data_IF_087574934058
#
_entry.id   IF_087574934058
#
_cell.length_a   1.000
_cell.length_b   1.000
_cell.length_c   1.000
_cell.angle_alpha   90.00
_cell.angle_beta   90.00
_cell.angle_gamma   90.00
#
_symmetry.space_group_name_H-M   'P 1'
#
loop_
_entity.id
_entity.type
_entity.pdbx_description
1 polymer ?
#
# COMPACT_ATOMS: atom_id res chain seq x y z
N UNK A 1 5.75 -20.77 -16.73
CA UNK A 1 5.16 -20.67 -15.83
C UNK A 1 4.04 -19.64 -15.69
N UNK A 2 2.81 -19.50 -16.38
CA UNK A 2 1.86 -18.32 -15.86
C UNK A 2 0.97 -18.37 -14.82
N UNK A 3 1.15 -17.14 -14.20
CA UNK A 3 -0.02 -17.02 -13.07
C UNK A 3 -0.86 -16.11 -13.21
N UNK A 4 -2.18 -16.20 -13.02
CA UNK A 4 -3.28 -15.12 -12.77
C UNK A 4 -3.38 -15.01 -11.54
N UNK A 5 -3.78 -13.32 -11.58
CA UNK A 5 -3.60 -12.22 -10.45
C UNK A 5 -5.05 -11.54 -10.21
N UNK A 6 -5.37 -11.57 -9.35
CA UNK A 6 -6.42 -10.27 -9.19
C UNK A 6 -6.55 -10.05 -7.62
N UNK A 7 -7.66 -8.49 -7.38
CA UNK A 7 -7.45 -8.25 -5.99
C UNK A 7 -7.22 -6.81 -6.24
N UNK A 8 -6.30 -6.40 -5.79
CA UNK A 8 -6.13 -5.19 -5.64
C UNK A 8 -5.65 -4.53 -7.71
N UNK A 9 -6.33 -3.25 -7.80
CA UNK A 9 -5.90 -2.55 -8.97
C UNK A 9 -4.62 -2.32 -9.66
N UNK A 10 -4.14 -2.68 -10.53
CA UNK A 10 -2.66 -2.25 -11.22
C UNK A 10 -3.08 -0.43 -11.80
N UNK A 11 -3.85 0.15 -11.98
CA UNK A 11 -3.69 1.38 -12.65
C UNK A 11 -5.68 2.02 -11.83
N UNK A 12 -5.67 3.27 -11.71
CA UNK A 12 -6.50 4.15 -11.38
C UNK A 12 -7.42 4.97 -12.57
N UNK A 13 -8.48 4.71 -12.49
CA UNK A 13 -9.66 5.67 -13.80
C UNK A 13 -8.86 7.04 -13.83
N UNK A 14 -9.12 7.48 -15.11
CA UNK A 14 -9.22 9.33 -15.16
C UNK A 14 -9.87 9.55 -13.95
N UNK A 15 -11.34 9.02 -13.20
CA UNK A 15 -12.32 9.55 -12.36
C UNK A 15 -11.84 9.65 -10.70
N UNK A 16 -10.48 8.93 -11.01
CA UNK A 16 -9.97 8.83 -9.40
C UNK A 16 -9.31 10.03 -9.12
N UNK A 17 -9.98 10.77 -8.11
CA UNK A 17 -10.40 10.26 -6.76
C UNK A 17 -11.91 10.79 -6.29
N UNK A 18 -12.05 11.33 -7.34
CA UNK A 18 -13.88 12.31 -7.26
C UNK A 18 -14.62 11.49 -7.45
N UNK A 19 -14.73 10.52 -9.00
CA UNK A 19 -15.45 9.75 -9.15
C UNK A 19 -15.14 8.51 -8.85
N UNK A 20 -14.40 7.86 -8.20
CA UNK A 20 -14.05 6.61 -7.81
C UNK A 20 -12.92 6.57 -6.97
N UNK A 21 -14.03 6.11 -5.76
CA UNK A 21 -13.34 6.45 -4.12
C UNK A 21 -12.27 4.70 -4.23
N UNK A 22 -11.27 5.01 -4.17
CA UNK A 22 -10.36 4.02 -4.36
C UNK A 22 -8.64 5.06 -3.51
N UNK A 23 -7.59 4.25 -3.46
CA UNK A 23 -6.79 4.45 -2.88
C UNK A 23 -5.24 4.11 -3.61
N UNK A 24 -4.51 5.10 -4.28
CA UNK A 24 -3.71 5.34 -5.42
C UNK A 24 -2.37 3.92 -4.87
N UNK A 25 -2.12 4.06 -2.89
CA UNK A 25 -1.19 3.19 -2.69
C UNK A 25 -1.90 1.39 -2.56
N UNK A 26 -2.79 1.11 -2.78
CA UNK A 26 -3.67 0.18 -2.91
C UNK A 26 -2.58 -0.74 -4.45
N UNK A 27 -1.69 0.14 -5.81
CA UNK A 27 -1.32 0.14 -6.84
C UNK A 27 -0.08 -0.81 -6.69
N UNK A 28 0.66 -0.17 -5.24
CA UNK A 28 2.05 -0.76 -5.15
C UNK A 28 1.86 -2.04 -4.52
N UNK A 29 0.82 -2.39 -3.69
CA UNK A 29 0.56 -3.96 -3.74
C UNK A 29 -0.17 -4.91 -4.21
N UNK A 30 -0.57 -3.92 -5.49
CA UNK A 30 -1.59 -4.80 -6.57
C UNK A 30 -0.46 -5.22 -7.69
N UNK A 31 0.76 -3.93 -7.76
CA UNK A 31 1.32 -4.21 -9.09
C UNK A 31 2.92 -5.90 -8.74
N UNK A 32 2.82 -5.67 -7.24
CA UNK A 32 3.93 -6.53 -6.83
C UNK A 32 4.28 -7.77 -7.19
N UNK A 33 3.15 -8.59 -7.75
CA UNK A 33 3.48 -10.49 -8.54
C UNK A 33 3.54 -9.81 -9.75
N UNK A 34 4.10 -8.49 -10.16
CA UNK A 34 3.97 -7.93 -11.63
C UNK A 34 5.36 -7.51 -11.97
N UNK A 35 5.80 -6.92 -11.31
CA UNK A 35 7.49 -6.84 -10.62
C UNK A 35 8.31 -8.22 -10.58
N UNK A 36 7.89 -9.10 -9.71
CA UNK A 36 8.17 -10.24 -9.22
C UNK A 36 7.98 -11.47 -10.36
N UNK A 37 7.29 -11.30 -11.04
CA UNK A 37 7.42 -12.31 -11.89
C UNK A 37 6.81 -11.90 -13.22
N UNK A 38 8.24 -11.02 -13.77
CA UNK A 38 7.62 -10.59 -14.65
C UNK A 38 7.66 -11.03 -15.69
N UNK A 39 6.65 -10.97 -17.25
CA UNK A 39 6.31 -11.62 -18.15
C UNK A 39 5.59 -13.17 -17.57
N UNK A 40 5.10 -13.10 -16.79
CA UNK A 40 4.79 -14.50 -16.10
C UNK A 40 3.16 -14.11 -15.80
N UNK A 41 2.75 -13.20 -15.22
CA UNK A 41 1.87 -12.65 -14.63
C UNK A 41 0.65 -11.94 -15.11
N UNK A 42 -0.75 -12.08 -15.46
CA UNK A 42 -1.51 -11.86 -15.97
C UNK A 42 -3.14 -11.76 -15.18
N UNK A 43 -3.29 -10.11 -15.43
CA UNK A 43 -4.10 -9.73 -14.15
C UNK A 43 -5.44 -9.84 -14.54
N UNK A 44 -6.94 -9.97 -14.20
CA UNK A 44 -8.21 -9.98 -14.34
C UNK A 44 -8.30 -9.42 -14.97
N UNK A 45 -7.90 -7.68 -15.39
CA UNK A 45 -8.32 -7.15 -16.39
C UNK A 45 -8.06 -6.95 -17.72
N UNK A 46 -6.94 -7.55 -17.78
CA UNK A 46 -5.95 -7.88 -18.78
C UNK A 46 -6.99 -8.42 -19.90
N UNK A 47 -8.02 -7.98 -20.53
CA UNK A 47 -8.95 -8.94 -21.30
C UNK A 47 -8.31 -8.85 -22.67
N UNK A 48 -7.63 -8.45 -23.03
CA UNK A 48 -6.64 -8.30 -24.42
C UNK A 48 -6.07 -9.63 -24.34
N UNK A 49 -4.90 -9.73 -23.38
CA UNK A 49 -4.13 -11.23 -23.22
C UNK A 49 -5.35 -12.26 -22.96
N UNK A 50 -6.53 -12.08 -22.36
CA UNK A 50 -7.32 -13.46 -21.75
C UNK A 50 -7.93 -13.80 -23.09
N UNK A 51 -8.61 -12.87 -24.15
CA UNK A 51 -8.93 -13.21 -25.44
C UNK A 51 -8.31 -13.24 -26.28
N UNK A 52 -6.90 -12.83 -26.29
CA UNK A 52 -5.79 -14.11 -27.47
C UNK A 52 -5.46 -15.24 -27.06
N UNK A 53 -5.59 -15.45 -25.55
CA UNK A 53 -5.42 -17.01 -25.38
C UNK A 53 -6.26 -18.05 -25.41
N UNK A 54 -8.11 -17.10 -26.21
CA UNK A 54 -8.77 -18.28 -26.34
C UNK A 54 -9.71 -18.68 -25.63
N UNK A 55 -9.95 -17.52 -24.01
CA UNK A 55 -10.55 -17.68 -23.24
C UNK A 55 -11.44 -17.14 -22.80
N UNK A 56 -12.71 -17.61 -22.59
CA UNK A 56 -14.00 -17.22 -22.35
C UNK A 56 -14.18 -15.89 -21.54
N UNK A 57 -13.65 -16.11 -20.16
CA UNK A 57 -13.31 -14.77 -19.80
C UNK A 57 -12.13 -15.48 -18.60
N UNK A 58 -11.83 -14.60 -17.37
CA UNK A 58 -10.06 -15.05 -16.39
C UNK A 58 -10.47 -16.17 -15.66
N UNK A 59 -11.88 -16.61 -15.54
CA UNK A 59 -11.52 -18.19 -14.47
C UNK A 59 -11.47 -19.11 -15.15
N UNK A 60 -12.07 -19.14 -16.92
CA UNK A 60 -11.66 -20.03 -18.14
C UNK A 60 -10.20 -19.75 -18.11
N UNK A 61 -9.05 -18.99 -18.45
CA UNK A 61 -7.84 -18.66 -18.27
C UNK A 61 -7.21 -19.22 -17.06
N UNK A 62 -7.14 -18.44 -16.22
CA UNK A 62 -7.00 -19.07 -15.15
C UNK A 62 -6.49 -20.81 -15.23
N UNK A 63 -7.70 -21.61 -14.92
CA UNK A 63 -7.86 -23.14 -15.61
C UNK A 63 -7.11 -23.59 -16.14
N UNK A 64 -7.31 -22.69 -17.45
CA UNK A 64 -6.82 -23.22 -18.60
C UNK A 64 -5.00 -23.22 -18.90
N UNK A 65 -4.44 -21.92 -18.35
CA UNK A 65 -3.43 -21.59 -18.62
C UNK A 65 -2.11 -21.20 -17.58
N UNK A 66 -2.82 -21.01 -16.89
CA UNK A 66 -2.18 -20.40 -15.08
C UNK A 66 -1.46 -22.00 -14.36
N UNK A 67 -0.60 -21.86 -14.04
CA UNK A 67 -0.07 -22.73 -12.95
C UNK A 67 -1.02 -22.93 -11.33
N UNK A 68 -0.98 -21.35 -10.81
CA UNK A 68 -1.70 -20.37 -10.16
C UNK A 68 -2.62 -19.10 -10.19
N UNK A 69 -3.23 -19.19 -8.88
CA UNK A 69 -4.10 -17.77 -8.96
C UNK A 69 -3.59 -16.92 -7.64
N UNK A 70 -2.46 -15.77 -7.94
CA UNK A 70 -2.19 -14.77 -6.95
C UNK A 70 -3.26 -13.86 -6.52
N UNK A 71 -3.80 -13.94 -5.28
CA UNK A 71 -4.80 -13.08 -4.69
C UNK A 71 -4.31 -12.38 -3.80
N UNK A 72 -4.38 -10.96 -4.50
CA UNK A 72 -3.33 -9.55 -3.02
C UNK A 72 -4.76 -8.43 -2.58
N UNK A 73 -4.62 -8.82 -1.45
CA UNK A 73 -5.92 -8.50 -0.39
C UNK A 73 -5.36 -7.50 0.49
N UNK A 74 -4.02 -7.02 0.60
CA UNK A 74 -4.07 -6.05 1.41
C UNK A 74 -4.61 -5.85 2.58
N UNK A 75 -5.43 -4.64 2.97
CA UNK A 75 -6.46 -4.66 3.93
C UNK A 75 -7.57 -4.90 3.75
N UNK A 76 -7.92 -5.88 2.97
CA UNK A 76 -8.94 -6.65 2.92
C UNK A 76 -10.55 -6.91 4.22
N UNK A 77 -9.69 -7.19 5.28
CA UNK A 77 -10.96 -7.73 6.67
C UNK A 77 -10.72 -5.84 7.51
N UNK A 78 -11.80 -6.11 7.72
CA UNK A 78 -11.94 -4.74 8.62
C UNK A 78 -12.50 -5.36 10.08
N UNK A 79 -12.51 -5.58 11.63
CA UNK A 79 -12.77 -5.98 12.32
C UNK A 79 -14.46 -4.68 13.00
N UNK A 80 -15.00 -5.53 13.44
CA UNK A 80 -16.98 -5.01 13.41
C UNK A 80 -17.63 -4.55 12.42
N UNK A 81 -16.85 -5.09 11.06
CA UNK A 81 -17.65 -4.52 9.42
C UNK A 81 -18.76 -5.78 9.49
N UNK A 82 -19.83 -5.68 8.72
CA UNK A 82 -21.22 -6.20 8.96
C UNK A 82 -21.18 -6.79 7.65
N UNK A 83 -20.68 -5.89 6.67
CA UNK A 83 -21.26 -6.06 5.28
C UNK A 83 -20.12 -7.58 4.31
N UNK A 84 -20.49 -8.75 4.50
CA UNK A 84 -20.39 -9.77 4.36
C UNK A 84 -20.23 -10.27 2.41
N UNK A 85 -20.90 -9.10 1.91
CA UNK A 85 -20.90 -9.31 0.74
C UNK A 85 -20.13 -9.53 -0.27
N UNK A 86 -19.55 -8.71 -0.10
CA UNK A 86 -17.61 -8.90 -0.91
C UNK A 86 -17.01 -10.00 -0.95
N UNK A 87 -17.30 -10.85 0.47
CA UNK A 87 -16.10 -11.55 0.67
C UNK A 87 -16.88 -12.91 -0.33
N UNK A 88 -18.32 -13.01 -0.20
CA UNK A 88 -19.60 -13.79 -0.88
C UNK A 88 -18.92 -13.97 -2.31
N UNK A 89 -19.18 -13.07 -2.80
CA UNK A 89 -18.71 -12.69 -4.19
C UNK A 89 -17.46 -13.39 -4.50
N UNK A 90 -16.44 -12.73 -3.77
CA UNK A 90 -14.99 -13.63 -4.11
C UNK A 90 -14.98 -14.92 -3.66
N UNK A 91 -15.82 -15.38 -2.88
CA UNK A 91 -15.51 -17.04 -2.48
C UNK A 91 -16.38 -17.85 -3.73
N UNK A 92 -17.12 -17.26 -4.24
CA UNK A 92 -18.00 -18.07 -5.34
C UNK A 92 -17.15 -17.89 -6.67
N UNK A 93 -16.60 -16.92 -6.79
CA UNK A 93 -15.49 -16.79 -8.18
C UNK A 93 -14.34 -17.72 -8.05
N UNK A 94 -13.72 -17.98 -6.81
CA UNK A 94 -12.39 -18.85 -6.06
C UNK A 94 -13.32 -20.48 -6.43
N UNK A 95 -14.38 -20.65 -6.13
CA UNK A 95 -14.90 -22.16 -6.15
C UNK A 95 -14.95 -22.46 -7.60
N UNK A 96 -15.06 -21.73 -8.77
CA UNK A 96 -15.09 -21.94 -9.99
C UNK A 96 -13.25 -22.03 -10.50
N UNK A 97 -12.42 -21.83 -9.44
CA UNK A 97 -10.85 -22.17 -9.79
C UNK A 97 -10.83 -23.31 -9.46
N UNK A 98 -9.88 -23.94 -10.24
CA UNK A 98 -9.32 -25.02 -9.94
C UNK A 98 -7.93 -25.01 -9.74
N UNK A 99 -7.36 -23.98 -9.89
CA UNK A 99 -5.85 -24.00 -9.40
C UNK A 99 -5.58 -23.65 -8.22
N UNK A 100 -4.35 -23.78 -7.71
CA UNK A 100 -3.36 -23.51 -6.05
C UNK A 100 -4.01 -22.16 -6.03
N UNK A 101 -4.22 -21.74 -5.37
CA UNK A 101 -4.47 -19.93 -4.65
C UNK A 101 -3.25 -19.47 -3.81
N UNK A 102 -2.44 -18.79 -3.99
CA UNK A 102 -1.37 -18.27 -2.90
C UNK A 102 -2.22 -16.57 -2.88
N UNK A 103 -2.05 -16.46 -1.02
CA UNK A 103 -2.61 -15.23 -0.88
C UNK A 103 -1.68 -14.12 -0.38
N UNK A 104 -1.43 -12.92 -1.20
CA UNK A 104 -0.78 -12.27 -0.89
C UNK A 104 -1.09 -10.77 -0.20
N UNK A 105 -0.41 -11.20 0.80
CA UNK A 105 -0.40 -9.86 2.11
C UNK A 105 -1.57 -10.08 2.51
N UNK A 106 -2.05 -10.61 3.24
CA UNK A 106 -3.53 -10.30 3.89
C UNK A 106 -3.24 -9.52 4.89
N UNK A 107 -4.24 -8.58 5.29
CA UNK A 107 -4.11 -7.49 6.53
C UNK A 107 -5.81 -7.88 7.25
N UNK A 108 -5.56 -7.43 8.55
CA UNK A 108 -7.10 -6.65 9.17
C UNK A 108 -6.99 -5.17 9.91
N UNK A 109 -7.72 -4.23 9.39
CA UNK A 109 -7.92 -3.21 9.85
C UNK A 109 -8.59 -3.10 11.29
N UNK A 110 -8.08 -2.69 12.40
CA UNK A 110 -8.07 -2.66 13.77
C UNK A 110 -7.99 -1.31 13.92
N UNK A 111 -8.80 -0.48 14.90
CA UNK A 111 -8.54 1.07 15.73
C UNK A 111 -7.77 0.94 17.03
N UNK A 112 -7.37 -0.38 17.26
CA UNK A 112 -6.91 -0.68 18.94
C UNK A 112 -6.29 -2.30 18.49
N UNK A 113 -5.24 -2.52 19.55
CA UNK A 113 -4.30 -3.88 19.56
C UNK A 113 -5.52 -5.03 20.41
N UNK A 114 -6.43 -4.88 20.79
CA UNK A 114 -7.41 -4.87 21.84
C UNK A 114 -8.24 -6.05 20.64
N UNK A 115 -8.43 -7.27 20.49
CA UNK A 115 -9.19 -7.95 19.96
C UNK A 115 -10.33 -8.74 21.38
N UNK A 116 -10.85 -8.13 21.98
CA UNK A 116 -11.99 -8.57 22.97
C UNK A 116 -13.11 -7.71 22.34
N UNK A 117 -13.64 -8.90 22.18
CA UNK A 117 -15.44 -8.81 21.42
C UNK A 117 -15.28 -7.97 20.21
N UNK A 118 -13.99 -8.51 18.82
CA UNK A 118 -14.08 -8.33 17.56
C UNK A 118 -14.45 -9.31 17.33
N UNK A 119 -15.50 -8.99 15.64
CA UNK A 119 -16.14 -9.79 15.31
C UNK A 119 -15.68 -9.59 13.81
N UNK A 120 -15.94 -10.22 12.61
CA UNK A 120 -16.28 -10.30 11.22
C UNK A 120 -17.49 -10.82 10.24
N UNK A 121 -17.79 -10.97 9.91
CA UNK A 121 -18.92 -10.76 8.94
C UNK A 121 -18.68 -13.08 8.99
N UNK A 122 -19.63 -13.69 8.85
CA UNK A 122 -19.80 -15.03 8.96
C UNK A 122 -19.11 -15.34 7.44
N UNK A 123 -19.24 -14.33 6.29
CA UNK A 123 -18.85 -14.86 4.87
C UNK A 123 -17.55 -14.15 5.01
N UNK A 124 -16.83 -13.35 5.34
CA UNK A 124 -15.38 -13.18 5.93
C UNK A 124 -14.81 -14.35 6.59
N UNK A 125 -15.68 -15.16 7.56
CA UNK A 125 -14.97 -16.16 8.00
C UNK A 125 -14.85 -17.44 7.03
N UNK A 126 -15.99 -17.61 6.61
CA UNK A 126 -16.33 -18.86 5.57
C UNK A 126 -14.74 -18.39 4.41
N UNK A 127 -14.99 -17.21 3.77
CA UNK A 127 -14.23 -17.19 2.81
C UNK A 127 -12.45 -17.67 3.52
N UNK A 128 -12.12 -17.24 4.47
CA UNK A 128 -10.64 -17.41 5.24
C UNK A 128 -10.81 -19.21 5.07
N UNK A 129 -11.70 -19.26 5.78
CA UNK A 129 -11.82 -21.03 6.01
C UNK A 129 -11.80 -21.60 4.47
N UNK A 130 -12.23 -21.13 3.56
CA UNK A 130 -12.05 -21.90 2.59
C UNK A 130 -10.78 -21.70 1.65
N UNK A 131 -9.85 -20.11 1.57
CA UNK A 131 -8.83 -20.23 1.62
C UNK A 131 -8.08 -20.90 2.11
N UNK A 132 -8.09 -21.41 3.04
CA UNK A 132 -7.13 -22.13 4.31
C UNK A 132 -6.95 -23.51 3.60
N UNK A 133 -8.07 -24.05 3.10
CA UNK A 133 -7.96 -25.51 2.53
C UNK A 133 -7.22 -25.53 1.07
N UNK A 134 -7.14 -24.19 0.46
CA UNK A 134 -6.74 -23.92 -0.69
C UNK A 134 -5.42 -23.93 -1.04
N UNK A 135 -5.00 -23.41 -0.08
CA UNK A 135 -3.78 -22.46 -0.29
C UNK A 135 -2.39 -23.71 0.79
N UNK A 136 -1.25 -23.69 0.76
CA UNK A 136 -0.16 -24.38 1.63
C UNK A 136 -0.07 -23.42 2.68
N UNK A 137 0.11 -22.23 2.45
CA UNK A 137 -0.06 -21.12 3.29
C UNK A 137 -0.51 -19.91 3.12
N UNK A 138 -1.58 -18.97 4.40
CA UNK A 138 -2.09 -17.66 3.89
C UNK A 138 -0.44 -16.63 4.29
N UNK A 139 -0.66 -16.04 3.09
CA UNK A 139 0.34 -14.54 3.46
C UNK A 139 -0.28 -13.99 3.81
N UNK A 140 0.23 -13.51 5.07
CA UNK A 140 -0.62 -12.45 5.94
C UNK A 140 0.42 -11.25 6.04
N UNK A 141 0.19 -10.26 6.44
CA UNK A 141 0.69 -9.17 6.46
C UNK A 141 1.31 -8.59 8.30
N UNK A 142 1.39 -9.57 9.05
CA UNK A 142 1.51 -9.57 10.32
C UNK A 142 1.46 -10.37 11.49
N UNK A 143 1.69 -10.50 13.02
CA UNK A 143 0.68 -11.10 14.01
C UNK A 143 -0.77 -10.88 14.21
N UNK A 144 -0.97 -9.48 14.35
CA UNK A 144 -2.69 -9.03 14.70
C UNK A 144 -3.04 -9.75 13.97
N UNK A 145 -3.37 -9.71 12.59
CA UNK A 145 -3.67 -10.48 11.23
C UNK A 145 -3.86 -12.19 11.42
N UNK A 146 -2.62 -12.83 11.63
CA UNK A 146 -2.62 -14.04 11.92
C UNK A 146 -3.19 -14.55 13.29
N UNK A 147 -3.31 -13.81 14.36
CA UNK A 147 -4.26 -14.05 15.32
C UNK A 147 -5.58 -13.75 15.42
N UNK A 148 -6.03 -12.73 14.63
CA UNK A 148 -7.36 -12.82 14.43
C UNK A 148 -8.23 -13.88 13.12
N UNK A 149 -6.89 -14.55 12.07
CA UNK A 149 -7.49 -15.83 11.84
C UNK A 149 -7.78 -17.05 12.13
N UNK A 150 -6.91 -17.27 13.41
CA UNK A 150 -6.58 -18.32 14.34
C UNK A 150 -7.47 -17.97 15.44
N UNK A 151 -8.19 -16.80 15.84
CA UNK A 151 -8.93 -17.02 16.96
C UNK A 151 -10.43 -16.81 16.39
N UNK A 152 -10.72 -15.65 15.21
CA UNK A 152 -11.35 -15.50 14.81
C UNK A 152 -12.53 -16.56 13.44
N UNK A 153 -11.50 -16.96 12.96
CA UNK A 153 -11.75 -17.89 11.80
C UNK A 153 -11.42 -19.49 11.89
N UNK A 154 -10.56 -19.38 12.92
CA UNK A 154 -10.49 -20.82 13.37
C UNK A 154 -9.02 -21.68 12.18
N UNK A 155 -8.60 -21.00 11.59
CA UNK A 155 -7.17 -20.92 10.46
C UNK A 155 -6.21 -20.79 10.90
N UNK A 156 -5.01 -21.91 10.94
CA UNK A 156 -4.01 -21.90 11.45
C UNK A 156 -2.69 -22.03 10.74
N UNK A 157 -2.68 -22.05 9.18
CA UNK A 157 -1.71 -21.95 8.34
C UNK A 157 -1.63 -20.66 7.82
N UNK A 158 -1.64 -19.89 8.58
CA UNK A 158 -1.01 -18.55 8.52
C UNK A 158 0.46 -17.83 8.87
N UNK A 159 1.02 -17.53 7.30
CA UNK A 159 2.22 -17.30 7.36
C UNK A 159 2.48 -15.65 7.06
N UNK A 160 3.21 -15.20 8.32
CA UNK A 160 3.48 -13.60 8.47
C UNK A 160 4.67 -13.30 6.97
N UNK A 161 4.19 -12.39 6.21
CA UNK A 161 5.24 -12.33 5.15
C UNK A 161 5.29 -10.82 5.31
N UNK A 162 4.88 -9.56 6.05
CA UNK A 162 5.02 -8.32 5.73
C UNK A 162 3.98 -7.98 4.60
N UNK A 163 4.51 -7.23 4.03
CA UNK A 163 3.97 -6.35 2.33
C UNK A 163 4.22 -6.92 1.59
N UNK A 164 4.15 -7.47 0.58
CA UNK A 164 4.84 -7.81 -0.54
C UNK A 164 5.17 -7.35 -1.52
N UNK A 165 5.04 -5.93 -1.51
CA UNK A 165 5.83 -4.97 -2.60
C UNK A 165 6.85 -4.67 -1.57
N UNK A 166 7.63 -4.68 -0.79
CA UNK A 166 8.92 -4.72 -0.31
C UNK A 166 9.66 -5.52 -1.02
N UNK A 167 9.28 -6.67 -1.43
CA UNK A 167 10.52 -7.69 -2.09
C UNK A 167 10.55 -7.34 -3.54
N UNK A 168 9.51 -6.51 -4.17
CA UNK A 168 9.07 -6.23 -5.94
C UNK A 168 10.11 -5.48 -6.42
N UNK A 169 11.45 -4.73 -5.72
CA UNK A 169 11.97 -4.30 -6.41
C UNK A 169 13.39 -4.06 -5.72
N UNK A 170 14.28 -4.98 -5.52
CA UNK A 170 15.49 -4.99 -4.73
C UNK A 170 16.59 -4.37 -4.97
N UNK A 171 16.62 -4.15 -6.22
CA UNK A 171 17.45 -3.38 -7.01
C UNK A 171 17.90 -1.50 -6.63
N UNK A 172 16.68 -1.04 -5.99
CA UNK A 172 16.26 0.11 -5.48
C UNK A 172 16.19 0.14 -4.26
N UNK A 173 15.96 -0.67 -3.57
CA UNK A 173 16.46 -1.01 -1.98
C UNK A 173 17.85 -1.00 -1.76
N UNK A 174 18.60 -1.10 -2.66
CA UNK A 174 19.86 -0.70 -2.29
C UNK A 174 20.24 0.80 -2.85
N UNK A 175 19.68 1.30 -2.91
CA UNK A 175 19.94 2.80 -3.25
C UNK A 175 19.59 3.66 -1.96
N UNK A 176 18.67 3.17 -1.56
CA UNK A 176 18.15 3.98 -0.47
C UNK A 176 19.38 4.40 0.19
N UNK A 177 20.53 3.72 1.31
CA UNK A 177 21.48 4.18 1.49
C UNK A 177 22.22 5.00 0.91
N UNK A 178 22.39 4.89 -0.51
CA UNK A 178 22.84 6.30 -1.35
C UNK A 178 22.42 7.36 -0.69
N UNK A 179 20.99 7.30 -1.12
CA UNK A 179 20.30 8.68 -1.05
C UNK A 179 20.27 9.01 0.07
N UNK A 180 20.22 8.28 1.52
CA UNK A 180 20.22 9.21 2.71
C UNK A 180 21.39 9.95 2.88
N UNK A 181 22.52 9.51 2.22
CA UNK A 181 24.07 10.14 2.67
C UNK A 181 23.56 11.24 1.48
N UNK A 182 23.11 11.36 0.55
CA UNK A 182 23.21 12.24 -0.33
C UNK A 182 21.61 12.55 -0.62
N UNK A 183 21.53 13.32 -0.72
CA UNK A 183 19.71 13.54 -0.57
C UNK A 183 19.54 14.71 -1.45
N UNK A 184 18.72 14.30 -2.74
CA UNK A 184 18.36 15.03 -3.79
C UNK A 184 16.49 15.03 -4.30
N UNK A 185 16.46 16.52 -4.64
CA UNK A 185 15.29 16.65 -4.53
C UNK A 185 14.43 17.33 -3.62
N UNK A 186 13.03 16.88 -3.65
CA UNK A 186 12.20 18.26 -2.33
C UNK A 186 11.68 16.67 -1.63
N UNK A 187 11.43 16.93 -0.28
CA UNK A 187 10.72 15.84 1.13
C UNK A 187 9.36 16.04 0.49
N UNK A 188 8.25 15.08 0.63
CA UNK A 188 7.17 14.73 -0.02
C UNK A 188 6.15 14.33 2.07
N UNK A 189 4.99 14.75 2.13
CA UNK A 189 4.15 14.17 2.93
C UNK A 189 2.83 13.75 2.39
N UNK A 190 2.79 12.84 3.09
CA UNK A 190 1.32 11.97 2.90
C UNK A 190 0.61 11.66 4.03
N UNK A 191 -0.73 11.81 4.04
CA UNK A 191 -1.75 11.50 5.59
C UNK A 191 -3.20 11.15 5.08
N UNK A 192 -3.77 10.76 5.96
CA UNK A 192 -4.66 9.40 6.21
C UNK A 192 -6.03 10.32 6.43
N UNK A 193 -5.92 10.97 7.85
CA UNK A 193 -7.22 11.20 8.63
C UNK A 193 -7.18 12.55 8.72
N UNK A 194 -6.97 13.74 7.98
CA UNK A 194 -7.01 15.30 7.70
C UNK A 194 -7.97 16.06 8.20
N UNK A 195 -9.14 15.55 8.94
CA UNK A 195 -10.21 15.92 10.04
C UNK A 195 -9.55 15.98 11.43
N UNK A 196 -8.31 15.08 11.44
CA UNK A 196 -7.94 14.94 13.19
C UNK A 196 -6.59 15.84 12.94
N UNK A 197 -6.58 16.31 14.49
CA UNK A 197 -5.81 17.32 14.98
C UNK A 197 -4.67 17.14 14.43
N UNK A 198 -4.41 16.14 15.58
CA UNK A 198 -2.71 15.48 15.01
C UNK A 198 -1.84 15.94 13.52
N UNK A 199 -2.72 15.10 12.89
CA UNK A 199 -2.31 15.11 11.14
C UNK A 199 -2.66 16.10 10.96
N UNK A 200 -3.89 16.87 10.79
CA UNK A 200 -3.98 18.27 10.06
C UNK A 200 -2.80 19.35 10.60
N UNK A 201 -1.90 18.86 11.93
CA UNK A 201 -1.13 19.38 12.32
C UNK A 201 0.33 19.27 11.47
N UNK A 202 0.69 17.97 11.22
CA UNK A 202 1.72 17.38 10.51
C UNK A 202 1.39 18.17 8.86
N UNK A 203 0.27 17.96 8.57
CA UNK A 203 -0.30 18.76 7.16
C UNK A 203 0.43 20.17 7.08
N UNK A 204 -0.11 20.90 7.92
CA UNK A 204 0.01 22.72 8.13
C UNK A 204 1.51 22.63 7.87
N UNK A 205 2.36 21.66 8.88
CA UNK A 205 3.80 22.23 8.85
C UNK A 205 4.61 21.94 7.59
N UNK A 206 4.13 20.33 6.62
CA UNK A 206 4.85 20.34 5.40
C UNK A 206 3.86 21.25 4.45
N UNK A 207 3.34 21.69 4.78
CA UNK A 207 2.23 23.09 3.19
C UNK A 207 3.38 24.02 4.07
N UNK A 208 3.40 24.61 5.02
CA UNK A 208 4.44 25.74 5.24
C UNK A 208 5.60 25.54 4.61
N UNK A 209 6.54 24.30 5.38
CA UNK A 209 7.74 23.66 4.57
C UNK A 209 7.96 23.83 2.77
N UNK A 210 6.82 23.85 2.50
CA UNK A 210 6.59 23.89 1.07
C UNK A 210 7.19 22.26 0.49
N UNK A 211 6.69 21.33 0.67
CA UNK A 211 6.78 20.05 0.97
C UNK A 211 6.00 19.48 0.10
N UNK A 212 6.62 18.57 -1.34
CA UNK A 212 5.20 17.78 -2.16
C UNK A 212 4.40 17.40 -1.06
N UNK A 213 3.21 17.41 -1.24
CA UNK A 213 2.36 17.11 -1.15
C UNK A 213 1.43 15.65 -1.77
N UNK A 214 2.08 14.42 -0.84
CA UNK A 214 1.63 13.19 -2.10
C UNK A 214 0.40 12.47 -1.68
N UNK A 215 -1.10 12.56 -2.60
CA UNK A 215 -2.29 12.49 -2.26
C UNK A 215 -2.86 11.42 -2.70
N UNK A 216 -2.83 10.08 -1.98
CA UNK A 216 -3.25 8.91 -2.68
C UNK A 216 -4.97 8.43 -2.63
N UNK A 217 -5.61 9.59 -2.11
CA UNK A 217 -6.92 9.48 -1.76
C UNK A 217 -8.06 10.83 -1.85
N UNK A 218 -6.99 11.73 -1.10
CA UNK A 218 -8.24 12.68 -0.68
C UNK A 218 -9.23 13.12 -1.91
N UNK A 219 -10.25 13.04 -2.35
CA UNK A 219 -10.90 13.81 -3.43
C UNK A 219 -11.27 15.53 -3.37
N UNK A 220 -10.87 15.91 -2.31
CA UNK A 220 -11.35 17.56 -1.72
C UNK A 220 -10.01 18.21 -2.04
N UNK A 221 -8.72 17.68 -1.87
CA UNK A 221 -7.39 18.11 -2.15
C UNK A 221 -7.53 18.02 -3.39
N UNK A 222 -7.35 16.94 -4.63
CA UNK A 222 -7.98 16.99 -5.78
C UNK A 222 -8.61 17.53 -6.58
N UNK A 223 -9.79 18.15 -6.23
CA UNK A 223 -10.83 18.95 -6.35
C UNK A 223 -9.90 20.34 -6.42
N UNK A 224 -9.67 20.74 -5.27
CA UNK A 224 -9.11 22.20 -5.51
C UNK A 224 -8.16 22.52 -5.75
N UNK A 225 -6.84 21.34 -6.14
CA UNK A 225 -5.81 20.91 -7.08
C UNK A 225 -6.40 21.76 -8.58
N UNK A 226 -7.51 21.12 -8.97
CA UNK A 226 -8.03 20.97 -10.49
C UNK A 226 -8.57 22.74 -10.61
N UNK A 227 -9.32 22.55 -9.47
CA UNK A 227 -10.09 24.00 -9.97
C UNK A 227 -9.06 25.40 -9.87
N UNK A 228 -8.12 25.26 -9.09
CA UNK A 228 -7.10 26.11 -8.86
C UNK A 228 -6.17 26.36 -10.52
N UNK A 229 -5.83 25.08 -10.49
CA UNK A 229 -5.15 24.59 -11.94
C UNK A 229 -5.98 25.22 -13.03
N UNK A 230 -7.16 25.32 -12.91
CA UNK A 230 -8.17 25.76 -14.17
C UNK A 230 -8.18 27.37 -14.04
N UNK A 231 -7.32 27.98 -12.92
CA UNK A 231 -7.76 29.34 -12.47
C UNK A 231 -9.46 29.42 -12.09
N UNK A 232 -9.78 29.10 -11.76
CA UNK A 232 -11.83 29.14 -11.24
C UNK A 232 -11.57 29.83 -9.57
N UNK A 233 -12.20 31.35 -10.26
CA UNK A 233 -12.36 32.42 -9.26
C UNK A 233 -12.83 31.87 -8.54
N UNK A 234 -12.96 32.04 -6.71
CA UNK A 234 -13.57 31.54 -5.61
C UNK A 234 -13.56 30.75 -5.38
N UNK A 235 -12.32 29.41 -5.79
CA UNK A 235 -11.89 28.17 -5.51
C UNK A 235 -12.18 27.95 -3.68
N UNK A 236 -12.76 27.78 -3.12
CA UNK A 236 -12.71 27.11 -1.56
C UNK A 236 -11.45 26.47 -0.97
N UNK A 237 -10.69 26.41 -0.47
CA UNK A 237 -10.02 25.46 0.23
C UNK A 237 -10.22 24.54 1.06
N UNK A 238 -9.50 23.11 0.73
CA UNK A 238 -10.47 22.12 1.82
C UNK A 238 -10.27 22.24 3.22
N UNK A 239 -11.54 21.90 3.60
CA UNK A 239 -11.82 22.36 5.08
C UNK A 239 -10.87 22.40 6.01
N UNK A 240 -9.91 20.79 6.27
CA UNK A 240 -8.51 21.10 6.99
C UNK A 240 -7.49 22.37 6.89
N UNK A 241 -7.59 22.80 5.51
CA UNK A 241 -6.76 24.22 5.24
C UNK A 241 -7.43 25.33 5.17
N UNK A 242 -8.73 25.60 6.10
CA UNK A 242 -8.95 26.92 6.35
C UNK A 242 -8.57 27.59 7.00
N UNK A 243 -7.89 27.00 8.11
CA UNK A 243 -7.28 27.36 9.59
C UNK A 243 -5.93 27.77 8.99
N UNK A 244 -5.40 27.15 8.07
CA UNK A 244 -3.81 27.47 7.34
C UNK A 244 -3.16 28.92 7.29
N UNK A 245 -2.44 29.26 7.76
CA UNK A 245 -1.59 30.67 7.47
C UNK A 245 -1.63 30.81 6.03
N UNK A 246 -1.07 30.00 4.87
CA UNK A 246 -1.04 30.64 3.59
C UNK A 246 -2.47 30.90 2.97
N UNK A 247 -3.38 30.07 3.69
CA UNK A 247 -5.22 30.26 3.02
C UNK A 247 -5.25 31.59 3.04
N UNK A 248 -5.09 32.41 4.31
CA UNK A 248 -5.21 33.87 4.80
C UNK A 248 -4.41 34.37 3.79
N UNK A 249 -3.11 34.13 3.80
CA UNK A 249 -2.52 34.94 2.84
C UNK A 249 -2.46 34.73 1.25
N UNK A 250 -3.94 33.80 0.79
CA UNK A 250 -3.95 33.70 -0.91
C UNK A 250 -2.86 33.33 -1.41
N UNK A 251 -2.04 32.31 -0.88
CA UNK A 251 -0.61 31.62 -1.78
C UNK A 251 -0.93 29.92 -1.49
N UNK A 252 -1.92 29.52 -0.85
CA UNK A 252 -2.01 28.28 -0.63
C UNK A 252 -2.44 27.70 -2.27
N UNK A 253 -2.81 28.24 -2.89
CA UNK A 253 -3.49 27.95 -5.19
C UNK A 253 -1.75 27.60 -5.41
N UNK A 254 -0.86 28.62 -5.09
CA UNK A 254 0.44 28.49 -5.74
C UNK A 254 1.24 26.77 -5.21
N UNK A 255 0.75 27.35 -3.64
CA UNK A 255 1.54 25.31 -3.42
C UNK A 255 0.79 24.78 -3.96
N UNK A 256 -0.14 24.61 -3.90
CA UNK A 256 -1.24 23.42 -4.70
C UNK A 256 -0.91 23.32 -5.93
N UNK A 257 -0.68 24.33 -6.68
CA UNK A 257 -0.05 24.25 -8.14
C UNK A 257 1.37 23.61 -8.78
N UNK A 258 1.70 24.16 -7.71
CA UNK A 258 3.48 23.62 -7.57
C UNK A 258 3.68 21.95 -7.07
N UNK A 259 3.44 21.91 -5.50
CA UNK A 259 3.50 21.09 -4.97
C UNK A 259 2.30 19.73 -4.48
N UNK A 260 1.63 19.56 -5.10
CA UNK A 260 0.56 18.85 -5.22
C UNK A 260 0.37 17.82 -6.47
N UNK A 261 0.82 16.97 -5.52
CA UNK A 261 0.69 15.02 -6.79
C UNK A 261 -0.10 13.76 -6.37
N UNK A 262 -0.65 13.62 -7.03
CA UNK A 262 -1.27 12.48 -7.20
C UNK A 262 -1.15 11.62 -8.76
N UNK A 263 -0.94 9.92 -8.30
CA UNK A 263 -0.68 9.22 -9.49
C UNK A 263 -1.79 8.68 -9.68
N UNK A 264 -2.04 7.78 -10.98
CA UNK A 264 -2.76 6.77 -11.09
C UNK A 264 -2.59 5.78 -12.00
N UNK A 265 -0.98 5.72 -12.41
CA UNK A 265 -0.20 4.46 -12.54
C UNK A 265 1.18 4.58 -11.83
N UNK A 266 1.90 3.52 -11.28
CA UNK A 266 2.73 3.02 -10.23
C UNK A 266 4.23 3.20 -11.55
N UNK A 267 4.69 3.71 -12.52
CA UNK A 267 5.66 3.95 -13.17
C UNK A 267 5.79 5.10 -13.31
N UNK A 268 4.85 6.04 -13.54
CA UNK A 268 4.87 7.47 -13.03
C UNK A 268 5.50 8.00 -11.91
N UNK A 269 4.70 7.43 -10.78
CA UNK A 269 4.88 7.79 -9.49
C UNK A 269 6.75 7.20 -9.18
N UNK A 270 7.12 6.23 -9.56
CA UNK A 270 8.39 6.08 -9.10
C UNK A 270 9.50 6.55 -10.30
N UNK A 271 9.28 7.31 -11.38
CA UNK A 271 9.84 7.98 -11.71
C UNK A 271 9.64 9.39 -11.09
N UNK A 272 8.59 9.89 -10.76
CA UNK A 272 8.92 11.30 -9.97
C UNK A 272 9.21 11.10 -8.56
N UNK A 273 9.14 9.78 -8.18
CA UNK A 273 10.17 9.70 -6.76
C UNK A 273 11.47 9.51 -7.07
N UNK A 274 11.52 8.96 -8.22
CA UNK A 274 13.25 8.97 -8.24
C UNK A 274 14.18 10.59 -8.92
N UNK A 275 13.16 11.28 -9.46
CA UNK A 275 13.73 12.18 -10.08
C UNK A 275 13.51 13.31 -9.21
N UNK A 276 12.41 13.50 -8.46
CA UNK A 276 12.05 14.71 -7.54
C UNK A 276 12.10 14.89 -6.28
N UNK A 277 12.27 13.21 -5.44
CA UNK A 277 11.85 13.83 -3.73
C UNK A 277 12.91 12.92 -3.79
N UNK A 278 13.32 14.03 -2.10
CA UNK A 278 14.48 13.46 -1.34
C UNK A 278 14.45 12.24 -0.74
N UNK A 279 12.89 12.45 0.23
CA UNK A 279 12.64 11.71 1.32
C UNK A 279 10.71 11.57 1.25
N UNK A 280 10.62 10.95 1.75
CA UNK A 280 8.99 11.27 2.21
C UNK A 280 8.66 10.62 3.86
N UNK A 281 8.06 11.39 4.04
CA UNK A 281 7.24 10.58 5.79
C UNK A 281 5.86 10.89 5.84
N UNK A 282 5.05 10.08 7.03
CA UNK A 282 3.40 9.96 6.43
C UNK A 282 2.76 8.94 7.21
N UNK A 283 1.79 9.01 7.07
CA UNK A 283 0.93 7.94 7.54
C UNK A 283 0.35 6.65 6.58
N UNK A 284 0.52 7.14 5.27
CA UNK A 284 0.58 6.42 4.13
C UNK A 284 1.20 5.28 3.88
N UNK A 285 1.22 4.46 4.27
CA UNK A 285 2.07 3.25 4.49
C UNK A 285 2.63 2.83 2.98
N UNK A 286 2.01 2.87 1.68
CA UNK A 286 2.06 2.38 0.37
C UNK A 286 2.60 3.94 -0.78
N UNK A 287 2.38 5.04 0.13
CA UNK A 287 2.90 6.20 -0.27
C UNK A 287 4.63 5.87 0.24
N UNK A 288 4.72 6.14 1.20
CA UNK A 288 6.30 5.52 2.09
C UNK A 288 7.12 4.39 0.89
N UNK A 289 6.35 3.37 0.80
CA UNK A 289 7.17 2.29 0.32
C UNK A 289 6.92 2.34 -1.55
N UNK A 290 6.04 3.16 -1.68
CA UNK A 290 6.46 3.84 -3.28
C UNK A 290 7.88 4.29 -3.63
N UNK A 291 8.63 5.39 -2.54
CA UNK A 291 9.39 6.03 -2.47
C UNK A 291 10.55 4.99 -2.47
N UNK A 292 10.76 4.06 -1.01
CA UNK A 292 11.77 3.22 -1.08
C UNK A 292 12.11 2.36 -2.30
N UNK A 293 10.87 1.79 -2.87
CA UNK A 293 10.98 1.10 -4.10
C UNK A 293 11.22 2.17 -5.49
N UNK A 294 11.53 3.30 -5.17
CA UNK A 294 12.24 4.60 -6.13
C UNK A 294 13.48 4.52 -6.06
N UNK A 295 14.10 3.91 -4.61
CA UNK A 295 15.57 4.38 -4.09
C UNK A 295 15.62 5.61 -3.03
N UNK A 296 14.37 5.83 -2.59
CA UNK A 296 13.95 7.11 -1.92
C UNK A 296 13.66 6.96 -0.42
N UNK A 297 14.69 7.92 0.24
CA UNK A 297 14.76 7.42 2.00
C UNK A 297 12.95 7.54 2.36
N UNK A 298 12.52 6.56 3.17
CA UNK A 298 11.03 7.17 4.16
C UNK A 298 10.97 6.88 5.64
N UNK A 299 10.03 7.82 5.67
CA UNK A 299 9.83 7.39 7.62
C UNK A 299 8.26 7.30 7.94
N UNK A 300 7.77 6.03 8.35
CA UNK A 300 6.34 5.99 8.74
C UNK A 300 6.10 6.56 10.00
N UNK A 301 4.82 7.01 9.19
CA UNK A 301 4.56 7.86 11.21
C UNK A 301 3.47 6.80 11.27
N UNK A 302 3.32 6.12 12.72
CA UNK A 302 2.32 4.87 13.17
C UNK A 302 1.52 5.74 14.15
N UNK A 303 0.00 5.54 13.43
CA UNK A 303 -1.02 5.78 14.02
C UNK A 303 -2.42 4.98 14.34
N UNK A 304 -2.35 3.42 13.40
CA UNK A 304 -3.11 2.67 13.96
C UNK A 304 -2.29 1.10 14.26
N UNK A 305 -2.81 0.39 14.74
CA UNK A 305 -2.30 -0.74 14.63
C UNK A 305 -1.32 -1.38 13.84
N UNK A 306 -2.24 -1.39 12.35
CA UNK A 306 -1.81 -2.06 10.99
C UNK A 306 -0.27 -1.19 10.46
N UNK A 307 -0.74 -0.31 10.56
CA UNK A 307 0.69 0.29 10.25
C UNK A 307 2.06 -0.27 10.77
N UNK A 308 1.93 0.17 12.31
CA UNK A 308 3.03 -0.29 13.23
C UNK A 308 2.89 -2.08 13.25
N UNK A 309 1.98 -2.62 12.71
CA UNK A 309 2.73 -4.51 12.71
C UNK A 309 3.29 -4.29 11.55
N UNK A 310 3.28 -3.88 10.53
CA UNK A 310 4.14 -3.70 9.29
C UNK A 310 5.76 -3.27 9.42
N UNK A 311 5.49 -2.32 10.30
CA UNK A 311 6.71 -1.51 9.96
C UNK A 311 7.50 -2.06 11.25
N UNK A 312 7.31 -2.86 12.24
CA UNK A 312 7.67 -3.00 13.58
C UNK A 312 8.44 -5.20 12.88
N UNK A 313 7.57 -5.77 11.96
CA UNK A 313 7.64 -6.47 11.57
C UNK A 313 8.85 -6.69 10.43
N UNK A 314 8.81 -5.45 9.20
CA UNK A 314 10.23 -5.34 8.22
C UNK A 314 10.86 -4.19 8.67
N UNK A 315 10.58 -3.92 10.12
CA UNK A 315 12.47 -3.23 10.20
C UNK A 315 11.87 -1.80 9.63
N UNK A 316 10.92 -1.20 9.43
CA UNK A 316 11.01 0.13 8.47
C UNK A 316 10.97 1.00 9.63
N UNK A 317 12.40 2.19 9.26
CA UNK A 317 12.11 3.52 10.03
C UNK A 317 10.56 4.16 10.35
N UNK A 318 10.56 4.30 11.79
CA UNK A 318 9.29 5.26 11.70
C UNK A 318 9.28 5.69 12.88
N UNK A 319 7.79 6.50 13.42
CA UNK A 319 8.07 7.33 14.62
C UNK A 319 6.46 7.07 15.25
N UNK A 320 6.19 7.08 16.53
CA UNK A 320 4.26 7.64 16.83
C UNK A 320 4.22 9.03 16.04
N UNK A 321 2.71 8.49 16.20
CA UNK A 321 1.98 10.13 15.78
C UNK A 321 2.28 11.50 16.67
N UNK A 322 2.28 10.43 18.41
CA UNK A 322 2.56 12.09 19.13
C UNK A 322 3.86 12.52 19.53
N UNK A 323 5.20 11.29 19.05
CA UNK A 323 6.06 11.70 18.39
C UNK A 323 6.62 12.77 18.28
N UNK A 324 6.06 13.22 16.57
CA UNK A 324 6.40 14.05 15.48
C UNK A 324 5.47 15.01 15.87
N UNK A 325 4.29 15.27 16.80
CA UNK A 325 3.61 16.45 16.71
C UNK A 325 4.70 17.05 17.83
N UNK A 326 5.76 17.16 18.61
CA UNK A 326 6.46 17.73 19.12
C UNK A 326 7.94 17.90 18.14
N UNK A 327 7.87 18.08 17.03
CA UNK A 327 9.17 17.71 16.21
C UNK A 327 9.04 19.03 14.91
N UNK A 328 9.25 19.60 14.18
CA UNK A 328 9.90 20.32 13.20
C UNK A 328 9.98 19.31 12.00
N UNK A 329 9.69 19.56 11.11
CA UNK A 329 9.75 18.73 10.05
C UNK A 329 11.15 18.02 9.51
N UNK A 330 12.02 19.23 10.02
CA UNK A 330 13.49 18.97 9.30
C UNK A 330 13.71 17.99 10.65
N UNK A 331 13.71 17.81 11.25
CA UNK A 331 13.94 17.04 12.76
C UNK A 331 13.35 15.44 12.64
N UNK A 332 12.05 15.55 12.13
CA UNK A 332 11.51 14.27 11.64
C UNK A 332 12.11 13.37 10.59
N UNK A 333 12.29 14.56 9.47
CA UNK A 333 13.46 14.04 8.42
C UNK A 333 14.83 13.46 8.99
N UNK A 334 15.39 14.37 9.61
CA UNK A 334 16.68 13.89 10.58
C UNK A 334 16.94 12.51 11.34
N UNK A 335 15.55 12.07 11.78
CA UNK A 335 15.52 10.94 12.40
C UNK A 335 15.66 9.65 11.79
N UNK A 336 15.28 9.82 10.17
CA UNK A 336 15.42 8.60 9.60
C UNK A 336 17.03 7.56 9.52
N UNK A 337 16.89 6.66 10.42
CA UNK A 337 17.95 5.91 10.48
C UNK A 337 17.23 4.42 9.61
N UNK A 338 18.29 3.51 9.14
CA UNK A 338 17.84 2.36 8.25
C UNK A 338 18.82 1.43 8.39
N UNK A 339 19.68 1.75 9.88
CA UNK A 339 20.34 0.71 10.17
C UNK A 339 19.84 -0.76 10.60
N UNK A 340 18.59 -0.32 11.52
CA UNK A 340 17.49 -1.91 11.91
C UNK A 340 17.39 -2.28 10.44
N UNK A 341 16.50 -1.79 9.50
CA UNK A 341 16.55 -2.45 8.48
C UNK A 341 17.50 -3.18 7.64
N UNK A 342 18.06 -2.61 7.40
CA UNK A 342 19.17 -3.22 6.52
C UNK A 342 20.22 -4.66 7.58
N UNK A 343 20.00 -4.31 8.86
CA UNK A 343 20.59 -5.52 9.27
C UNK A 343 19.64 -6.54 8.99
N UNK A 344 18.45 -6.19 9.00
CA UNK A 344 17.35 -7.49 8.77
C UNK A 344 16.82 -7.98 7.24
N UNK A 345 16.89 -7.12 6.30
CA UNK A 345 16.42 -7.60 5.03
C UNK A 345 16.59 -8.72 4.01
N UNK A 346 18.11 -8.83 4.50
CA UNK A 346 18.04 -10.77 3.93
C UNK A 346 17.24 -11.25 4.54
N UNK A 347 17.29 -11.31 5.85
CA UNK A 347 15.83 -12.32 6.56
C UNK A 347 15.02 -11.84 6.36
N UNK A 348 14.40 -10.94 6.21
CA UNK A 348 12.78 -10.94 5.62
C UNK A 348 12.87 -11.44 3.62
N UNK A 349 13.71 -11.01 3.37
CA UNK A 349 13.53 -11.63 1.66
C UNK A 349 14.13 -13.69 1.77
N UNK A 350 14.53 -13.78 2.72
CA UNK A 350 14.55 -15.30 3.03
C UNK A 350 13.36 -16.06 3.98
N UNK A 351 12.52 -15.18 4.39
CA UNK A 351 11.23 -15.24 4.93
C UNK A 351 10.31 -15.45 3.66
N UNK A 352 10.23 -14.39 2.86
CA UNK A 352 9.36 -14.26 1.70
C UNK A 352 9.49 -15.46 0.49
N UNK A 353 10.78 -15.73 0.50
CA UNK A 353 11.25 -16.75 -0.52
C UNK A 353 10.83 -18.15 0.15
N UNK A 354 10.73 -18.34 1.31
CA UNK A 354 10.63 -19.69 1.89
C UNK A 354 8.89 -19.62 2.08
N UNK A 355 8.32 -18.91 1.87
CA UNK A 355 6.64 -18.69 1.76
C UNK A 355 6.35 -18.95 0.06
N UNK A 356 6.86 -18.12 -0.95
CA UNK A 356 7.22 -18.36 -2.38
C UNK A 356 7.22 -19.78 -2.56
N UNK A 357 8.57 -20.64 -2.19
CA UNK A 357 8.85 -22.09 -1.91
C UNK A 357 8.01 -22.95 -1.53
N UNK A 358 7.16 -22.56 -0.60
CA UNK A 358 6.14 -23.24 0.02
C UNK A 358 4.83 -23.54 -1.11
N UNK A 359 4.67 -22.44 -2.08
CA UNK A 359 3.30 -22.44 -2.69
C UNK A 359 3.76 -22.94 -4.53
N UNK A 360 5.38 -23.25 -4.28
CA UNK A 360 5.73 -23.55 -5.73
C UNK A 360 6.07 -22.51 -6.55
N UNK A 361 6.32 -21.36 -6.08
CA UNK A 361 6.09 -20.17 -7.36
C UNK A 361 8.02 -19.46 -6.70
N UNK A 362 8.38 -19.02 -8.28
CA UNK A 362 9.78 -18.82 -8.63
C UNK A 362 9.99 -17.71 -7.07
N UNK A 363 10.95 -17.85 -6.82
CA UNK A 363 12.07 -16.94 -6.07
C UNK A 363 12.48 -15.35 -6.03
N UNK A 364 11.79 -14.65 -5.46
CA UNK A 364 12.18 -13.29 -5.34
C UNK A 364 14.13 -13.20 -5.28
N UNK A 365 15.11 -12.19 -5.70
CA UNK A 365 16.49 -12.18 -5.67
C UNK A 365 16.59 -11.08 -4.91
N UNK A 366 17.15 -11.81 -3.84
CA UNK A 366 17.28 -10.95 -2.48
C UNK A 366 18.72 -9.81 -2.81
N UNK A 367 18.86 -8.65 -1.97
CA UNK A 367 19.98 -8.17 -1.81
C UNK A 367 21.32 -8.86 -2.28
N UNK A 368 21.76 -8.64 -3.10
CA UNK A 368 22.64 -9.04 -3.39
C UNK A 368 24.18 -8.51 -2.35
N UNK A 369 24.62 -9.50 -1.87
CA UNK A 369 25.58 -8.83 -0.44
C UNK A 369 26.73 -7.80 -1.11
#
# INVERSE_FOLDING_TARGET
>A
MTVGVMGCVRELPSSFPVGSPENAGNMIHGNAPFEMFPDLAVHSTDRAAIKASGSRDFVDFVNSHCSHLVLTMANTLRLGDENGSRFSRLQHLLEAIEKPVVVFGLGVQSQTDDLSGATLPEEAVSLMQHLSTRAEALGVRGSMTKTVLEELCGVRNAFITGCPSLFSRPAQLAKVAQNLREPSGRPAFSGTKYHLAEEKFLLHQAVSAGFYLMEPVNKFNHKYFVDVSKGVEGTEAPYFLRSHEMHKSGVLSDFFARNYKLFRNVNSWYDFNSESVSHTYGTRFHVNMASILSGKPALWITHDARTRELVDFMHLPSLTQEECLEMEPEQIIKSINYDDFFDHINGLFDNFNSYLDANGLPKTPSLVR
#
